data_IF_209417583845
#
_entry.id   IF_209417583845
#
_cell.length_a   1.000
_cell.length_b   1.000
_cell.length_c   1.000
_cell.angle_alpha   90.00
_cell.angle_beta   90.00
_cell.angle_gamma   90.00
#
_symmetry.space_group_name_H-M   'P 1'
#
loop_
_entity.id
_entity.type
_entity.pdbx_description
1 polymer ?
#
# COMPACT_ATOMS: atom_id res chain seq x y z
N UNK A 1 -2.48 -0.62 22.91
CA UNK A 1 -2.90 -1.00 21.81
C UNK A 1 -3.47 0.62 20.99
N UNK A 2 -3.12 0.99 20.35
CA UNK A 2 -3.71 1.82 19.30
C UNK A 2 -4.92 2.63 19.22
N UNK A 3 -5.26 3.44 19.50
CA UNK A 3 -6.69 3.83 19.02
C UNK A 3 -7.54 3.39 17.45
N UNK A 4 -6.33 3.65 16.60
CA UNK A 4 -6.40 3.66 15.35
C UNK A 4 -6.77 2.50 14.71
N UNK A 5 -6.65 1.00 15.41
CA UNK A 5 -6.81 -0.62 14.94
C UNK A 5 -7.60 -0.95 15.17
N UNK A 6 -9.34 -0.27 15.61
CA UNK A 6 -10.03 -0.95 16.45
C UNK A 6 -11.35 -1.00 14.67
N UNK A 7 -11.23 -2.39 14.18
CA UNK A 7 -11.78 -2.67 13.60
C UNK A 7 -13.63 -3.09 13.75
N UNK A 8 -14.44 -1.99 13.26
CA UNK A 8 -15.42 -1.76 14.15
C UNK A 8 -16.47 -2.95 13.50
N UNK A 9 -16.11 -4.09 12.54
CA UNK A 9 -16.71 -4.90 12.06
C UNK A 9 -16.27 -6.33 12.34
N UNK A 10 -15.73 -6.51 13.66
CA UNK A 10 -15.25 -7.92 13.89
C UNK A 10 -16.46 -8.47 15.04
N UNK A 11 -17.61 -7.93 14.97
CA UNK A 11 -18.88 -8.19 15.76
C UNK A 11 -20.15 -8.64 15.91
N UNK A 12 -20.35 -9.19 14.52
CA UNK A 12 -21.82 -9.70 14.34
C UNK A 12 -22.14 -10.49 15.53
N UNK A 13 -21.42 -11.23 15.75
CA UNK A 13 -21.69 -12.41 16.85
C UNK A 13 -21.61 -11.93 18.23
N UNK A 14 -21.07 -10.91 18.31
CA UNK A 14 -21.02 -10.18 20.22
C UNK A 14 -22.33 -9.95 20.26
N UNK A 15 -22.93 -9.00 19.20
CA UNK A 15 -24.48 -8.36 19.64
C UNK A 15 -25.15 -9.54 19.93
N UNK A 16 -25.51 -10.63 18.85
CA UNK A 16 -26.10 -11.70 19.32
C UNK A 16 -26.01 -12.37 20.82
N UNK A 17 -25.24 -12.29 21.47
CA UNK A 17 -24.94 -12.95 22.44
C UNK A 17 -24.99 -12.01 23.65
N UNK A 18 -25.05 -10.75 23.41
CA UNK A 18 -25.19 -9.74 24.26
C UNK A 18 -26.70 -9.55 24.89
N UNK A 19 -27.28 -9.63 26.10
CA UNK A 19 -28.57 -8.98 26.49
C UNK A 19 -28.19 -7.16 26.02
N UNK A 20 -28.94 -6.67 25.57
CA UNK A 20 -28.70 -5.15 24.67
C UNK A 20 -29.79 -4.50 25.35
N UNK A 21 -30.47 -5.31 26.40
CA UNK A 21 -31.24 -4.12 27.00
C UNK A 21 -32.50 -3.91 26.38
N UNK A 22 -34.08 -3.94 26.94
CA UNK A 22 -35.16 -4.03 26.35
C UNK A 22 -35.40 -2.80 25.78
N UNK A 23 -34.53 -1.26 26.75
CA UNK A 23 -34.71 -0.23 26.03
C UNK A 23 -34.71 0.36 24.48
N UNK A 24 -32.87 -0.18 24.18
CA UNK A 24 -32.41 0.13 22.73
C UNK A 24 -33.28 -0.38 21.63
N UNK A 25 -34.00 -0.97 21.68
CA UNK A 25 -35.15 -0.98 20.56
C UNK A 25 -36.30 -0.64 20.59
N UNK A 26 -36.74 -0.03 21.69
CA UNK A 26 -38.25 0.71 22.19
C UNK A 26 -38.25 1.78 20.72
N UNK A 27 -39.93 1.39 20.41
CA UNK A 27 -40.26 2.27 19.28
C UNK A 27 -39.78 4.13 19.67
N UNK A 28 -39.61 4.28 18.71
CA UNK A 28 -39.33 6.21 19.05
C UNK A 28 -40.93 7.20 19.45
N UNK A 29 -40.79 7.92 20.18
CA UNK A 29 -42.02 8.68 21.03
C UNK A 29 -41.99 9.45 19.40
N UNK A 30 -43.25 9.79 18.77
CA UNK A 30 -43.82 10.68 18.03
C UNK A 30 -44.13 11.82 18.74
N UNK A 31 -42.91 13.12 18.55
CA UNK A 31 -42.34 14.19 18.55
C UNK A 31 -42.84 14.88 17.69
N UNK A 32 -43.67 16.71 18.09
CA UNK A 32 -44.13 17.65 16.81
C UNK A 32 -42.57 18.14 15.97
N UNK A 33 -42.81 19.10 15.10
CA UNK A 33 -42.03 19.54 14.42
C UNK A 33 -41.71 20.84 15.63
N UNK A 34 -42.17 21.15 16.29
CA UNK A 34 -42.27 22.30 17.18
C UNK A 34 -41.47 22.24 18.46
N UNK A 35 -41.08 20.79 18.55
CA UNK A 35 -40.74 20.47 19.79
C UNK A 35 -39.10 20.81 20.07
N UNK A 36 -39.19 21.24 21.29
CA UNK A 36 -37.50 21.15 21.86
C UNK A 36 -37.33 20.60 22.73
N UNK A 37 -36.29 19.74 22.66
CA UNK A 37 -35.59 18.65 23.28
C UNK A 37 -34.50 19.21 24.50
N UNK A 38 -34.69 19.12 25.45
CA UNK A 38 -33.20 19.17 26.75
C UNK A 38 -33.39 17.81 27.16
N UNK A 39 -31.51 18.00 26.77
CA UNK A 39 -31.22 16.76 26.92
C UNK A 39 -29.71 16.71 27.42
N UNK A 40 -28.92 16.16 28.05
CA UNK A 40 -27.71 15.94 28.27
C UNK A 40 -26.78 15.62 27.00
N UNK A 41 -25.99 16.37 27.35
CA UNK A 41 -25.24 16.25 26.01
C UNK A 41 -23.54 15.44 25.68
N UNK A 42 -22.86 15.04 24.98
CA UNK A 42 -22.31 14.60 24.86
C UNK A 42 -21.24 14.65 23.22
N UNK A 43 -19.84 15.28 23.41
CA UNK A 43 -19.37 15.24 22.04
C UNK A 43 -18.59 13.98 22.23
N UNK A 44 -18.42 13.84 20.51
CA UNK A 44 -17.80 12.55 19.90
C UNK A 44 -16.31 13.02 19.57
N UNK A 45 -15.20 12.49 19.71
CA UNK A 45 -13.75 12.10 18.62
C UNK A 45 -14.08 11.60 17.44
N UNK A 46 -13.91 12.01 16.01
CA UNK A 46 -13.57 11.09 14.91
C UNK A 46 -14.55 10.56 14.59
N UNK A 47 -15.81 10.48 15.28
CA UNK A 47 -17.15 9.52 15.23
C UNK A 47 -18.00 10.48 14.84
N UNK A 48 -19.07 9.99 13.97
CA UNK A 48 -20.61 10.63 13.73
C UNK A 48 -21.46 9.39 14.33
N UNK A 49 -22.03 9.32 14.79
CA UNK A 49 -23.18 8.33 15.06
C UNK A 49 -24.66 8.95 14.83
N UNK A 50 -24.99 7.90 13.45
CA UNK A 50 -26.31 7.78 12.50
C UNK A 50 -27.50 7.32 12.97
N UNK A 51 -28.83 7.59 12.57
CA UNK A 51 -29.88 7.06 13.46
C UNK A 51 -30.02 5.88 12.21
N UNK A 52 -30.79 5.02 13.31
CA UNK A 52 -30.77 3.23 13.40
C UNK A 52 -29.45 2.50 14.16
N UNK A 53 -28.46 3.54 13.92
CA UNK A 53 -27.27 3.02 13.78
C UNK A 53 -26.55 2.56 15.47
N UNK A 54 -26.14 1.04 15.64
CA UNK A 54 -25.94 0.72 17.19
C UNK A 54 -24.34 0.57 17.60
N UNK A 55 -23.55 1.50 18.12
CA UNK A 55 -22.52 1.61 18.01
C UNK A 55 -21.93 1.40 19.81
N UNK A 56 -20.86 1.06 20.18
CA UNK A 56 -20.18 2.02 21.69
C UNK A 56 -19.38 2.27 21.61
N UNK A 57 -19.81 3.35 22.51
CA UNK A 57 -19.06 4.56 22.73
C UNK A 57 -18.40 4.65 24.21
N UNK A 58 -17.03 5.08 23.91
CA UNK A 58 -16.04 4.84 25.16
C UNK A 58 -15.69 6.22 25.52
N UNK A 59 -16.20 6.23 27.08
CA UNK A 59 -16.49 7.70 27.96
C UNK A 59 -15.47 7.03 28.96
N UNK A 60 -14.37 8.39 28.58
CA UNK A 60 -13.15 8.46 29.62
C UNK A 60 -12.89 9.82 29.93
N UNK A 61 -13.75 11.27 29.52
CA UNK A 61 -13.42 12.14 30.30
C UNK A 61 -14.86 11.86 31.62
N UNK A 62 -14.35 12.82 32.69
CA UNK A 62 -15.43 13.23 33.73
C UNK A 62 -16.51 13.80 33.33
N UNK A 63 -16.68 15.02 32.88
CA UNK A 63 -17.70 15.60 32.60
C UNK A 63 -18.86 14.57 31.30
N UNK A 64 -18.06 13.73 30.51
CA UNK A 64 -18.99 13.04 29.39
C UNK A 64 -19.73 11.63 30.29
N UNK A 65 -18.37 11.15 31.31
CA UNK A 65 -19.34 10.24 32.69
C UNK A 65 -20.53 10.86 33.55
N UNK A 66 -20.31 11.90 33.74
CA UNK A 66 -21.55 12.41 34.61
C UNK A 66 -22.86 12.49 33.70
N UNK A 67 -22.51 12.91 32.63
CA UNK A 67 -23.65 13.22 31.21
C UNK A 67 -24.34 11.91 31.35
N UNK A 68 -23.55 10.82 31.02
CA UNK A 68 -24.06 9.28 30.88
C UNK A 68 -24.69 8.84 32.16
N UNK A 69 -24.43 9.44 33.08
CA UNK A 69 -24.99 8.71 34.45
C UNK A 69 -26.37 9.58 35.08
N UNK A 70 -26.11 10.79 34.30
CA UNK A 70 -28.00 11.76 34.73
C UNK A 70 -28.58 11.26 33.69
N UNK A 71 -28.46 10.86 32.51
CA UNK A 71 -29.31 10.09 31.24
C UNK A 71 -29.66 9.06 31.72
N UNK A 72 -29.05 7.60 32.35
CA UNK A 72 -29.65 6.64 32.55
C UNK A 72 -29.69 6.91 34.34
N UNK A 73 -29.84 7.25 35.14
CA UNK A 73 -30.94 7.56 36.26
C UNK A 73 -31.91 8.12 35.95
N UNK A 74 -32.52 9.23 34.80
CA UNK A 74 -33.02 9.59 34.59
C UNK A 74 -34.39 9.24 33.66
N UNK A 75 -33.60 8.05 32.96
CA UNK A 75 -33.94 7.68 31.83
C UNK A 75 -34.06 8.56 30.95
N UNK A 76 -33.10 9.65 30.88
CA UNK A 76 -33.47 10.51 29.21
C UNK A 76 -32.55 10.17 28.22
N UNK A 77 -32.88 10.70 26.98
CA UNK A 77 -32.02 10.32 25.85
C UNK A 77 -30.82 11.13 25.80
N UNK A 78 -29.64 10.54 25.00
CA UNK A 78 -28.58 11.44 24.85
C UNK A 78 -28.66 12.91 23.91
N UNK A 79 -27.75 13.36 23.57
CA UNK A 79 -27.71 14.35 22.22
C UNK A 79 -26.22 14.05 22.06
N UNK A 80 -25.86 13.69 20.93
CA UNK A 80 -24.37 13.85 20.68
C UNK A 80 -23.76 14.63 19.57
N UNK A 81 -22.85 14.73 19.04
CA UNK A 81 -22.54 15.54 18.47
C UNK A 81 -20.65 15.62 18.07
N UNK A 82 -20.64 15.43 16.59
CA UNK A 82 -18.59 15.18 16.31
C UNK A 82 -18.48 16.84 16.92
N UNK A 83 -16.64 16.88 17.56
CA UNK A 83 -16.56 17.38 17.79
C UNK A 83 -15.66 17.96 15.70
N UNK A 84 -15.14 19.45 15.48
CA UNK A 84 -14.96 19.83 14.46
C UNK A 84 -13.14 19.88 14.78
N UNK A 85 -12.43 19.38 15.79
CA UNK A 85 -11.54 19.22 16.34
C UNK A 85 -10.77 18.65 17.19
N UNK A 86 -10.59 16.97 16.88
CA UNK A 86 -10.38 16.23 18.01
C UNK A 86 -9.71 15.98 19.04
N UNK A 87 -8.46 17.24 18.53
CA UNK A 87 -7.25 16.86 19.67
C UNK A 87 -7.58 17.99 20.48
N UNK A 88 -8.60 18.98 20.69
CA UNK A 88 -9.05 19.85 21.36
C UNK A 88 -9.98 18.72 22.72
N UNK A 89 -9.03 19.35 24.17
CA UNK A 89 -9.26 18.08 25.22
C UNK A 89 -10.74 18.95 25.95
N UNK A 90 -11.19 19.74 25.81
CA UNK A 90 -12.10 20.61 26.43
C UNK A 90 -12.98 21.28 25.53
N UNK A 91 -14.32 20.94 24.36
CA UNK A 91 -14.24 21.36 23.36
C UNK A 91 -15.78 22.15 23.70
N UNK A 92 -15.35 23.70 23.53
CA UNK A 92 -16.35 24.75 23.30
C UNK A 92 -17.46 24.78 22.36
N UNK A 93 -18.57 25.69 22.61
CA UNK A 93 -19.33 25.64 21.59
C UNK A 93 -19.34 25.38 20.05
N UNK A 94 -17.94 26.73 19.73
CA UNK A 94 -17.94 26.81 18.36
C UNK A 94 -16.99 25.75 17.72
N UNK A 95 -16.58 24.79 18.46
CA UNK A 95 -15.86 23.53 18.57
C UNK A 95 -16.77 22.30 18.11
N UNK A 96 -18.12 22.28 18.07
CA UNK A 96 -18.75 21.36 17.56
C UNK A 96 -19.67 21.54 16.41
N UNK A 97 -20.29 20.42 15.98
CA UNK A 97 -21.14 20.74 14.83
C UNK A 97 -22.08 21.06 14.96
N UNK A 98 -23.21 21.73 14.34
CA UNK A 98 -24.64 21.79 14.84
C UNK A 98 -25.39 21.05 14.67
N UNK A 99 -25.35 19.72 13.77
CA UNK A 99 -26.37 18.87 13.58
C UNK A 99 -25.62 17.75 14.33
N UNK A 100 -26.44 17.14 15.45
CA UNK A 100 -25.79 16.44 15.86
C UNK A 100 -26.95 14.72 15.89
N UNK A 101 -26.99 13.59 16.77
CA UNK A 101 -27.77 13.21 16.45
C UNK A 101 -28.53 12.47 18.11
N UNK A 102 -29.57 12.35 17.95
CA UNK A 102 -30.25 12.11 19.51
C UNK A 102 -30.11 10.34 19.45
N UNK A 103 -29.95 9.62 21.18
CA UNK A 103 -29.08 8.70 21.41
C UNK A 103 -29.77 8.10 22.02
N UNK A 104 -30.29 6.73 22.32
CA UNK A 104 -30.67 5.73 23.47
C UNK A 104 -29.41 5.01 23.91
N UNK A 105 -29.32 5.42 25.36
CA UNK A 105 -28.39 4.49 25.77
C UNK A 105 -28.96 2.73 26.23
N UNK A 106 -28.29 2.09 25.65
CA UNK A 106 -28.30 0.71 26.26
C UNK A 106 -27.18 0.47 27.79
N UNK A 107 -26.96 -0.72 27.06
CA UNK A 107 -26.02 -1.93 28.42
C UNK A 107 -24.52 -0.78 28.51
N UNK A 108 -24.39 0.09 29.65
CA UNK A 108 -23.45 -0.11 30.12
C UNK A 108 -22.19 -0.61 30.48
N UNK A 109 -21.02 -0.99 30.17
CA UNK A 109 -19.99 -1.53 30.44
C UNK A 109 -18.98 -1.14 31.77
N UNK A 110 -18.30 -1.36 31.98
CA UNK A 110 -16.90 -0.94 32.88
C UNK A 110 -15.95 -2.30 32.43
N UNK A 111 -15.07 -1.49 31.66
CA UNK A 111 -13.57 -1.88 31.30
C UNK A 111 -12.51 -1.85 32.17
N UNK A 112 -12.15 -2.51 32.43
CA UNK A 112 -10.84 -2.91 33.65
C UNK A 112 -9.94 -1.85 33.94
N UNK A 113 -9.52 -1.25 32.42
CA UNK A 113 -8.99 0.16 32.64
C UNK A 113 -9.16 1.52 33.24
N UNK A 114 -10.33 0.99 33.83
CA UNK A 114 -11.18 2.29 34.43
C UNK A 114 -11.86 3.19 33.50
N UNK A 115 -12.29 2.64 32.54
CA UNK A 115 -12.46 3.55 31.44
C UNK A 115 -14.31 2.68 31.38
N UNK A 116 -15.17 3.54 30.86
CA UNK A 116 -16.71 3.28 30.80
C UNK A 116 -17.36 2.99 29.51
N UNK A 117 -17.92 2.16 28.86
CA UNK A 117 -18.65 1.53 27.65
C UNK A 117 -20.09 1.85 27.42
N UNK A 118 -20.51 2.37 26.63
CA UNK A 118 -21.87 2.19 26.88
C UNK A 118 -22.37 1.96 25.41
N UNK A 119 -23.27 0.94 25.02
CA UNK A 119 -23.98 1.01 23.87
C UNK A 119 -24.92 1.76 23.64
N UNK A 120 -24.96 2.37 22.22
CA UNK A 120 -25.91 3.64 22.10
C UNK A 120 -26.01 3.25 21.08
N UNK A 121 -27.64 3.74 19.97
CA UNK A 121 -28.72 3.75 19.41
C UNK A 121 -28.84 4.70 18.98
N UNK A 122 -28.42 5.10 17.88
CA UNK A 122 -28.95 6.69 17.16
C UNK A 122 -30.74 6.36 16.60
N UNK A 123 -31.30 7.55 16.88
CA UNK A 123 -32.35 7.46 16.95
C UNK A 123 -32.98 8.45 15.97
N UNK A 124 -32.80 9.76 15.95
CA UNK A 124 -33.19 10.57 14.94
C UNK A 124 -31.90 11.90 14.89
N UNK A 125 -31.90 12.90 13.84
CA UNK A 125 -31.26 13.77 13.29
C UNK A 125 -32.06 14.89 14.45
N UNK A 126 -30.71 15.84 14.84
CA UNK A 126 -31.09 17.10 16.19
C UNK A 126 -30.40 18.04 15.23
N UNK A 127 -31.00 19.65 15.20
CA UNK A 127 -30.24 20.61 15.63
C UNK A 127 -29.98 21.00 16.59
N UNK A 128 -28.66 21.57 17.47
CA UNK A 128 -28.34 22.12 18.85
C UNK A 128 -28.52 23.60 18.51
N UNK A 129 -29.46 24.08 19.33
CA UNK A 129 -30.10 25.50 19.69
C UNK A 129 -29.17 26.50 20.90
N UNK A 130 -29.15 25.75 21.10
CA UNK A 130 -27.95 26.19 22.63
C UNK A 130 -27.74 25.33 23.75
N UNK A 131 -26.57 26.15 24.49
CA UNK A 131 -26.50 24.99 25.67
C UNK A 131 -26.44 25.50 26.76
N UNK A 132 -27.38 24.88 27.42
CA UNK A 132 -28.22 25.14 28.61
C UNK A 132 -27.32 25.58 29.98
N UNK A 133 -26.59 24.20 30.12
CA UNK A 133 -25.69 23.48 31.07
C UNK A 133 -24.15 23.27 30.54
N UNK A 134 -23.00 23.66 31.26
CA UNK A 134 -21.79 22.99 31.52
C UNK A 134 -21.19 22.44 32.51
N UNK A 135 -21.65 22.92 33.71
CA UNK A 135 -21.70 21.98 34.75
C UNK A 135 -22.71 21.57 35.76
N UNK A 136 -22.54 19.72 35.93
CA UNK A 136 -21.62 19.24 36.80
C UNK A 136 -21.13 18.48 34.75
N UNK A 137 -22.68 18.36 34.20
CA UNK A 137 -21.93 17.72 32.76
C UNK A 137 -23.16 19.03 31.54
N UNK A 138 -22.52 18.40 30.37
CA UNK A 138 -23.62 19.47 29.54
C UNK A 138 -25.08 19.16 29.31
N UNK A 139 -25.64 20.20 29.26
CA UNK A 139 -26.64 19.98 28.54
C UNK A 139 -27.38 20.91 27.46
N UNK A 140 -28.04 20.47 26.52
CA UNK A 140 -28.45 21.39 24.94
C UNK A 140 -29.99 21.08 25.16
N UNK A 141 -30.43 22.32 24.26
CA UNK A 141 -31.51 22.39 23.69
C UNK A 141 -31.59 21.79 22.34
N UNK A 142 -32.57 21.11 21.45
CA UNK A 142 -31.85 20.82 20.51
C UNK A 142 -33.74 20.44 19.78
N UNK A 143 -33.42 20.86 18.34
CA UNK A 143 -34.73 20.55 17.57
C UNK A 143 -34.29 18.85 17.32
N UNK A 144 -35.40 18.42 16.97
CA UNK A 144 -35.92 17.03 15.65
C UNK A 144 -36.18 17.54 14.20
N UNK A 145 -34.87 16.78 13.35
CA UNK A 145 -35.12 17.29 12.29
C UNK A 145 -35.66 15.64 11.01
N UNK A 146 -36.51 16.47 10.92
CA UNK A 146 -37.51 15.56 10.25
C UNK A 146 -36.92 15.15 8.46
N UNK A 147 -37.10 14.11 8.22
CA UNK A 147 -36.66 13.72 6.57
C UNK A 147 -38.19 13.70 6.02
N UNK A 148 -37.86 14.03 4.46
CA UNK A 148 -39.19 13.55 3.61
C UNK A 148 -39.52 12.03 3.21
N UNK A 149 -41.21 12.25 3.77
CA UNK A 149 -41.11 10.84 3.60
C UNK A 149 -41.59 10.79 1.80
N UNK A 150 -41.44 11.04 1.64
CA UNK A 150 -41.43 10.77 -0.49
C UNK A 150 -40.20 10.75 -0.75
N UNK A 151 -39.97 9.73 -1.72
CA UNK A 151 -38.98 10.02 -2.90
C UNK A 151 -39.15 9.51 -4.39
N UNK A 152 -38.75 10.20 -5.10
CA UNK A 152 -38.44 10.18 -6.65
C UNK A 152 -38.42 8.84 -6.78
N UNK A 153 -38.86 8.56 -8.27
CA UNK A 153 -38.29 7.11 -8.49
C UNK A 153 -36.72 7.14 -9.28
N UNK A 154 -36.14 7.88 -9.34
CA UNK A 154 -35.05 8.32 -9.90
C UNK A 154 -34.21 8.15 -8.26
N UNK A 155 -34.35 8.34 -7.17
CA UNK A 155 -33.56 7.96 -5.83
C UNK A 155 -33.00 6.40 -6.05
N UNK A 156 -34.72 5.55 -6.56
CA UNK A 156 -34.44 4.19 -6.66
C UNK A 156 -33.28 3.64 -7.99
N UNK A 157 -33.11 4.43 -8.78
CA UNK A 157 -32.27 4.02 -9.62
C UNK A 157 -30.67 4.63 -8.81
N UNK A 158 -30.77 5.58 -8.21
CA UNK A 158 -29.21 5.68 -7.34
C UNK A 158 -28.94 4.77 -6.44
N UNK A 159 -30.05 4.40 -5.63
CA UNK A 159 -29.61 3.51 -4.41
C UNK A 159 -29.33 2.14 -5.18
N UNK A 160 -29.33 1.37 -6.61
CA UNK A 160 -28.85 0.59 -7.51
C UNK A 160 -27.08 0.41 -7.71
N UNK A 161 -27.46 2.03 -8.17
CA UNK A 161 -26.03 2.34 -8.40
C UNK A 161 -25.07 2.35 -7.16
N UNK A 162 -25.98 3.12 -6.14
CA UNK A 162 -24.94 2.99 -4.61
C UNK A 162 -24.73 1.54 -4.08
N UNK A 163 -25.23 0.77 -4.17
CA UNK A 163 -25.18 -1.13 -3.84
C UNK A 163 -24.47 -1.46 -4.74
N UNK A 164 -24.25 -0.98 -5.97
CA UNK A 164 -23.18 -1.36 -7.06
C UNK A 164 -21.54 -1.10 -6.44
N UNK A 165 -21.38 -0.12 -6.27
CA UNK A 165 -19.92 0.60 -5.86
C UNK A 165 -20.02 0.12 -4.38
N UNK A 166 -21.15 0.06 -3.80
CA UNK A 166 -20.57 -0.96 -2.29
C UNK A 166 -19.68 -2.17 -2.56
N UNK A 167 -20.74 -2.97 -3.19
CA UNK A 167 -20.29 -4.26 -3.37
C UNK A 167 -18.61 -4.56 -3.70
N UNK A 168 -18.74 -3.63 -4.49
CA UNK A 168 -17.04 -3.86 -5.41
C UNK A 168 -16.19 -3.00 -3.98
N UNK A 169 -16.71 -2.32 -3.23
CA UNK A 169 -15.70 -1.88 -2.28
C UNK A 169 -15.75 -2.71 -1.27
N UNK A 170 -16.64 -3.17 -1.09
CA UNK A 170 -16.54 -4.80 -0.26
C UNK A 170 -16.02 -5.83 -0.51
N UNK A 171 -15.66 -6.27 -1.87
CA UNK A 171 -15.04 -7.28 -2.72
C UNK A 171 -13.41 -6.68 -2.52
N UNK A 172 -13.37 -5.38 -2.18
CA UNK A 172 -11.80 -4.92 -2.43
C UNK A 172 -11.50 -5.22 -1.08
N UNK A 173 -11.96 -4.33 0.23
CA UNK A 173 -11.37 -4.10 1.50
C UNK A 173 -11.93 -4.94 2.19
N UNK A 174 -10.60 -5.76 2.28
CA UNK A 174 -10.36 -7.00 3.41
C UNK A 174 -10.75 -6.59 4.87
N UNK A 175 -11.08 -5.33 5.50
CA UNK A 175 -11.64 -4.59 6.93
C UNK A 175 -13.08 -5.01 6.78
N UNK A 176 -14.06 -4.93 5.65
CA UNK A 176 -15.26 -5.29 5.22
C UNK A 176 -15.83 -6.80 5.69
N UNK A 177 -16.80 -7.30 6.19
CA UNK A 177 -17.04 -8.37 6.44
C UNK A 177 -18.05 -8.48 4.79
N UNK A 178 -18.16 -9.73 4.01
CA UNK A 178 -19.12 -9.72 3.58
C UNK A 178 -20.48 -9.44 3.44
N UNK A 179 -20.94 -9.87 4.78
CA UNK A 179 -22.81 -9.39 5.75
C UNK A 179 -22.39 -8.19 5.62
N UNK A 180 -21.81 -6.98 5.52
CA UNK A 180 -22.22 -5.79 5.64
C UNK A 180 -22.90 -4.92 3.96
N UNK A 181 -22.44 -6.02 3.01
CA UNK A 181 -23.60 -5.66 1.81
C UNK A 181 -24.63 -6.48 1.75
N UNK A 182 -24.59 -7.89 2.36
CA UNK A 182 -25.54 -8.63 2.50
C UNK A 182 -26.81 -8.01 3.48
N UNK A 183 -26.75 -6.94 4.37
CA UNK A 183 -27.24 -6.11 4.97
C UNK A 183 -28.11 -4.72 4.10
N UNK A 184 -26.91 -4.65 3.60
CA UNK A 184 -27.57 -3.12 3.06
C UNK A 184 -28.29 -3.46 1.44
N UNK A 185 -28.68 -4.31 0.79
CA UNK A 185 -29.03 -4.63 -0.29
C UNK A 185 -30.41 -4.82 0.39
N UNK A 186 -31.14 -5.21 1.37
CA UNK A 186 -31.71 -5.65 2.20
C UNK A 186 -32.49 -3.98 2.45
N UNK A 187 -32.17 -2.79 2.35
CA UNK A 187 -32.70 -1.85 2.81
C UNK A 187 -33.32 -0.75 1.91
N UNK A 188 -34.73 -1.13 2.23
CA UNK A 188 -35.45 0.06 1.11
C UNK A 188 -35.92 1.23 1.47
N UNK A 189 -34.91 1.75 2.33
CA UNK A 189 -35.47 3.40 2.83
C UNK A 189 -34.00 3.90 2.30
N UNK A 190 -34.15 5.27 0.82
CA UNK A 190 -32.99 5.60 0.47
C UNK A 190 -31.74 6.64 1.77
N UNK A 191 -32.62 7.07 2.70
CA UNK A 191 -31.99 7.81 3.83
C UNK A 191 -31.31 6.63 4.89
N UNK A 192 -31.65 6.03 5.45
CA UNK A 192 -31.17 4.50 5.84
C UNK A 192 -29.55 4.46 5.02
N UNK A 193 -30.07 3.38 3.62
CA UNK A 193 -28.91 3.06 3.04
C UNK A 193 -27.68 4.25 2.86
N UNK A 194 -27.96 5.61 3.20
CA UNK A 194 -27.12 6.30 2.62
C UNK A 194 -26.30 6.18 4.08
N UNK A 195 -27.14 6.46 5.44
CA UNK A 195 -26.85 6.65 6.55
C UNK A 195 -25.81 5.11 7.07
N UNK A 196 -26.23 4.21 6.92
CA UNK A 196 -25.62 2.84 6.73
C UNK A 196 -24.26 2.61 6.12
N UNK A 197 -24.46 3.12 5.00
CA UNK A 197 -22.73 2.98 4.05
C UNK A 197 -22.05 4.23 4.60
N UNK A 198 -22.50 5.49 4.85
CA UNK A 198 -21.74 6.56 5.61
C UNK A 198 -21.24 6.18 7.11
N UNK A 199 -21.85 5.53 7.66
CA UNK A 199 -21.26 4.91 9.03
C UNK A 199 -20.66 3.27 9.10
N UNK A 200 -20.66 2.77 8.16
CA UNK A 200 -19.89 1.45 7.33
C UNK A 200 -18.04 1.71 7.13
N UNK A 201 -17.81 2.92 6.56
CA UNK A 201 -17.32 2.96 5.65
C UNK A 201 -16.17 4.16 6.21
N UNK A 202 -15.13 4.13 6.31
CA UNK A 202 -14.17 4.93 7.15
C UNK A 202 -13.58 6.06 6.47
N UNK A 203 -14.89 6.73 5.74
CA UNK A 203 -14.68 8.64 5.22
C UNK A 203 -14.08 9.54 6.67
N UNK A 204 -13.40 10.37 5.65
CA UNK A 204 -12.98 11.50 6.42
C UNK A 204 -14.44 12.47 7.34
N UNK A 205 -14.25 12.83 8.41
CA UNK A 205 -14.94 12.96 9.22
C UNK A 205 -16.07 14.41 8.75
N UNK A 206 -15.47 15.38 8.14
CA UNK A 206 -15.64 16.41 6.98
C UNK A 206 -17.16 15.73 6.02
N UNK A 207 -16.54 14.85 5.57
CA UNK A 207 -17.66 13.60 4.80
C UNK A 207 -18.70 13.11 5.22
N UNK A 208 -18.25 13.16 6.57
CA UNK A 208 -19.03 11.92 7.36
C UNK A 208 -20.26 13.26 7.98
N UNK A 209 -20.07 13.97 8.39
CA UNK A 209 -20.35 15.20 9.18
C UNK A 209 -21.80 15.78 8.08
N UNK A 210 -21.18 16.29 6.77
CA UNK A 210 -21.88 16.66 5.56
C UNK A 210 -23.34 15.68 5.24
N UNK A 211 -22.90 14.07 5.53
CA UNK A 211 -24.17 13.44 5.23
C UNK A 211 -24.83 13.18 6.22
N UNK A 212 -24.44 13.42 7.30
CA UNK A 212 -25.59 13.75 8.63
C UNK A 212 -26.19 14.85 8.31
N UNK A 213 -25.53 16.26 7.96
CA UNK A 213 -26.12 17.34 7.95
C UNK A 213 -27.22 17.22 6.62
N UNK A 214 -27.37 16.58 5.82
CA UNK A 214 -28.08 16.37 4.37
C UNK A 214 -29.76 15.57 4.58
N UNK A 215 -29.93 16.66 4.86
CA UNK A 215 -31.88 16.29 5.20
C UNK A 215 -32.10 15.17 3.63
N UNK A 216 -32.07 15.86 2.85
CA UNK A 216 -33.02 14.97 1.98
C UNK A 216 -32.23 14.08 1.03
N UNK A 217 -32.91 12.92 1.35
CA UNK A 217 -32.03 11.00 0.94
C UNK A 217 -31.44 11.31 -0.06
N UNK A 218 -31.90 11.75 -1.75
CA UNK A 218 -31.42 11.75 -2.58
C UNK A 218 -30.02 12.38 -2.26
N UNK A 219 -30.20 13.96 -2.08
CA UNK A 219 -28.79 14.71 -2.04
C UNK A 219 -27.95 13.84 -1.13
N UNK A 220 -28.05 13.33 0.11
CA UNK A 220 -27.38 12.21 0.63
C UNK A 220 -26.97 11.24 -0.17
N UNK A 221 -27.80 10.43 -0.38
CA UNK A 221 -27.30 9.09 -1.73
C UNK A 221 -26.60 9.70 -2.58
N UNK A 222 -26.35 10.82 -3.35
CA UNK A 222 -25.67 11.42 -4.03
C UNK A 222 -24.25 11.76 -3.66
N UNK A 223 -23.88 12.17 -2.25
CA UNK A 223 -22.79 12.27 -1.46
C UNK A 223 -21.46 11.33 -1.48
N UNK A 224 -22.77 10.41 -0.74
CA UNK A 224 -22.25 8.72 -0.15
C UNK A 224 -21.72 7.90 -1.55
N UNK A 225 -22.62 7.96 -3.00
CA UNK A 225 -22.03 7.60 -4.43
C UNK A 225 -21.00 8.39 -4.41
N UNK A 226 -20.87 9.56 -4.28
CA UNK A 226 -19.17 9.92 -4.94
C UNK A 226 -18.10 9.83 -3.47
N UNK A 227 -18.34 9.55 -2.46
CA UNK A 227 -17.82 8.85 -1.47
C UNK A 227 -16.92 7.89 -1.82
N UNK A 228 -18.22 6.82 -1.86
CA UNK A 228 -17.79 5.18 -2.40
C UNK A 228 -16.75 5.32 -3.84
N UNK A 229 -17.16 6.37 -5.10
CA UNK A 229 -16.13 6.17 -6.20
C UNK A 229 -15.07 6.57 -6.16
N UNK A 230 -14.62 7.40 -5.14
CA UNK A 230 -13.27 8.09 -4.63
C UNK A 230 -12.40 6.77 -3.96
N UNK A 231 -13.10 6.05 -2.95
CA UNK A 231 -12.81 5.12 -2.14
C UNK A 231 -12.38 3.66 -3.07
N UNK A 232 -13.09 3.32 -4.04
CA UNK A 232 -12.94 2.39 -4.66
C UNK A 232 -11.87 2.72 -5.75
N UNK A 233 -11.66 3.67 -6.27
CA UNK A 233 -10.19 4.27 -6.82
C UNK A 233 -9.14 4.25 -6.19
N UNK A 234 -9.30 4.68 -4.91
CA UNK A 234 -8.11 4.10 -3.93
C UNK A 234 -7.81 2.85 -3.84
N UNK A 235 -8.72 2.24 -3.50
CA UNK A 235 -8.78 0.62 -3.64
C UNK A 235 -8.45 -0.34 -4.58
N UNK A 236 -8.76 -0.05 -5.97
CA UNK A 236 -8.30 -0.31 -7.48
C UNK A 236 -6.60 -0.39 -7.45
N UNK A 237 -6.21 0.95 -7.36
CA UNK A 237 -4.85 1.42 -7.10
C UNK A 237 -4.26 0.65 -5.63
N UNK A 238 -4.49 0.79 -4.81
CA UNK A 238 -3.48 -0.50 -3.70
C UNK A 238 -3.53 -1.88 -4.03
N UNK A 239 -4.77 -2.70 -4.50
CA UNK A 239 -4.87 -3.93 -5.06
C UNK A 239 -3.79 -3.80 -6.67
N UNK A 240 -3.66 -3.43 -7.27
CA UNK A 240 -2.60 -3.26 -8.40
C UNK A 240 -1.44 -3.05 -7.81
N UNK A 241 -1.24 -2.17 -7.19
CA UNK A 241 0.13 -2.11 -6.67
C UNK A 241 0.53 -3.20 -5.65
N UNK A 242 -0.60 -4.18 -5.16
CA UNK A 242 -0.26 -5.45 -4.28
C UNK A 242 0.80 -6.26 -5.33
N UNK A 243 -0.71 -6.24 -6.46
CA UNK A 243 -0.31 -7.85 -7.37
C UNK A 243 0.84 -7.72 -8.46
N UNK A 244 1.37 -6.28 -8.34
CA UNK A 244 2.91 -5.70 -9.17
C UNK A 244 4.01 -6.22 -8.61
N UNK A 245 3.55 -5.92 -6.76
CA UNK A 245 4.74 -6.29 -6.11
C UNK A 245 4.73 -7.63 -5.61
N UNK A 246 3.14 -8.59 -5.63
CA UNK A 246 3.54 -9.97 -5.68
C UNK A 246 4.10 -10.50 -6.55
N UNK A 247 3.93 -9.90 -8.03
CA UNK A 247 4.83 -10.34 -9.46
C UNK A 247 6.44 -10.47 -8.86
N UNK A 248 6.69 -9.02 -8.45
CA UNK A 248 8.03 -9.34 -8.50
C UNK A 248 8.85 -9.93 -7.63
N UNK A 249 7.91 -10.27 -6.12
CA UNK A 249 8.69 -11.44 -5.46
C UNK A 249 8.72 -12.79 -5.96
N UNK A 250 7.63 -13.16 -6.46
CA UNK A 250 7.47 -14.23 -7.12
C UNK A 250 8.53 -14.54 -8.00
N UNK A 251 9.13 -13.75 -8.77
CA UNK A 251 10.23 -13.90 -9.71
C UNK A 251 10.98 -13.76 -9.59
N UNK A 252 11.80 -13.05 -8.05
CA UNK A 252 13.00 -12.79 -7.52
C UNK A 252 13.07 -14.45 -6.92
N UNK A 253 12.09 -14.78 -6.15
CA UNK A 253 11.40 -16.24 -5.82
C UNK A 253 12.31 -17.01 -6.79
N UNK A 254 11.38 -17.55 -7.52
CA UNK A 254 11.62 -18.29 -8.68
C UNK A 254 13.18 -17.98 -9.20
N UNK A 255 13.68 -17.26 -9.38
CA UNK A 255 15.11 -17.07 -10.12
C UNK A 255 16.42 -17.39 -8.98
N UNK A 256 15.98 -17.15 -7.47
CA UNK A 256 16.94 -17.66 -6.52
C UNK A 256 16.82 -19.23 -6.80
N UNK A 257 15.34 -19.89 -6.56
CA UNK A 257 15.51 -21.11 -6.51
C UNK A 257 15.99 -22.38 -7.43
N UNK A 258 15.97 -21.56 -8.89
CA UNK A 258 16.49 -21.92 -9.97
C UNK A 258 18.30 -21.81 -10.14
N UNK A 259 18.75 -20.69 -9.59
CA UNK A 259 20.43 -20.94 -9.29
C UNK A 259 21.05 -21.52 -8.37
N UNK A 260 19.93 -22.01 -6.88
CA UNK A 260 20.01 -22.82 -6.32
C UNK A 260 20.11 -24.57 -6.97
N UNK A 261 19.30 -24.51 -7.26
CA UNK A 261 19.42 -25.97 -8.59
C UNK A 261 20.46 -25.95 -9.34
N UNK A 262 20.82 -25.07 -9.85
CA UNK A 262 21.87 -24.69 -10.79
C UNK A 262 23.23 -25.26 -9.94
N UNK A 263 23.73 -24.38 -9.09
CA UNK A 263 24.74 -25.06 -8.16
C UNK A 263 25.14 -25.93 -7.36
N UNK A 264 23.26 -26.49 -7.33
CA UNK A 264 23.39 -28.21 -7.08
C UNK A 264 23.96 -29.14 -8.09
N UNK A 265 23.11 -28.85 -9.16
CA UNK A 265 23.05 -29.49 -10.55
C UNK A 265 24.94 -29.51 -10.84
N UNK A 266 25.41 -28.70 -10.82
CA UNK A 266 27.23 -28.22 -11.33
C UNK A 266 27.68 -29.23 -10.03
N UNK A 267 27.21 -28.97 -8.99
CA UNK A 267 28.33 -29.88 -8.01
C UNK A 267 28.27 -31.58 -8.01
N UNK A 268 26.81 -31.70 -8.50
CA UNK A 268 26.56 -33.30 -8.70
C UNK A 268 27.33 -33.99 -10.34
N UNK A 269 27.46 -32.69 -11.35
CA UNK A 269 27.93 -33.40 -12.55
C UNK A 269 29.11 -33.14 -12.32
N UNK A 270 29.94 -33.17 -11.21
CA UNK A 270 31.62 -32.69 -11.56
C UNK A 270 32.09 -31.50 -12.33
N UNK A 271 31.17 -30.82 -12.87
CA UNK A 271 31.97 -29.66 -13.76
C UNK A 271 32.51 -28.89 -13.37
N UNK A 272 32.95 -28.80 -11.85
CA UNK A 272 34.23 -27.95 -11.32
C UNK A 272 35.28 -28.24 -11.87
N UNK A 273 35.75 -29.81 -11.94
CA UNK A 273 36.82 -30.19 -12.48
C UNK A 273 37.50 -29.77 -13.68
N UNK A 274 36.31 -29.83 -14.63
CA UNK A 274 37.04 -29.21 -16.37
C UNK A 274 37.23 -28.32 -15.93
N UNK A 275 36.50 -27.01 -15.71
CA UNK A 275 37.26 -25.74 -15.68
C UNK A 275 38.29 -25.54 -14.44
N UNK A 276 38.56 -26.49 -13.49
CA UNK A 276 39.74 -26.10 -12.76
C UNK A 276 40.88 -26.99 -13.28
N UNK A 277 40.89 -27.98 -14.48
CA UNK A 277 41.56 -28.61 -15.26
C UNK A 277 42.41 -27.75 -16.24
N UNK A 278 40.88 -26.79 -16.58
CA UNK A 278 41.96 -25.78 -17.66
C UNK A 278 42.30 -24.39 -17.68
N UNK A 279 41.89 -24.38 -16.03
CA UNK A 279 43.20 -22.83 -15.02
C UNK A 279 44.23 -23.71 -14.84
N UNK A 280 44.35 -25.19 -14.39
CA UNK A 280 45.64 -25.72 -14.08
C UNK A 280 46.93 -25.88 -15.17
N UNK A 281 45.87 -25.89 -16.63
CA UNK A 281 47.08 -26.07 -17.66
C UNK A 281 47.24 -24.90 -18.02
N UNK A 282 46.40 -23.60 -17.89
CA UNK A 282 47.08 -22.41 -18.65
C UNK A 282 47.82 -21.78 -17.56
N UNK A 283 48.19 -22.36 -15.99
CA UNK A 283 49.36 -21.61 -15.46
C UNK A 283 50.60 -22.51 -15.52
N UNK A 284 50.63 -23.72 -15.94
CA UNK A 284 51.92 -24.51 -16.42
C UNK A 284 52.21 -24.05 -17.60
N UNK A 285 51.31 -23.78 -18.74
CA UNK A 285 52.13 -23.36 -19.88
C UNK A 285 52.01 -22.32 -19.83
N UNK A 286 51.84 -20.81 -18.86
CA UNK A 286 52.66 -19.97 -18.71
C UNK A 286 53.95 -19.34 -17.74
N UNK A 287 53.92 -21.12 -16.97
CA UNK A 287 55.06 -20.85 -16.49
C UNK A 287 56.44 -21.58 -17.14
N UNK A 288 56.03 -22.58 -18.36
CA UNK A 288 56.82 -22.76 -19.09
C UNK A 288 57.39 -21.58 -20.37
N UNK A 289 56.37 -20.54 -20.85
CA UNK A 289 57.11 -19.65 -21.55
C UNK A 289 58.17 -18.20 -20.92
N UNK A 290 58.77 -18.35 -21.50
CA UNK A 290 59.61 -16.87 -21.36
C UNK A 290 59.58 -15.49 -21.54
N UNK A 291 58.27 -15.33 -20.53
CA UNK A 291 57.95 -14.00 -20.64
C UNK A 291 58.95 -12.98 -20.15
N UNK A 292 58.57 -11.47 -20.49
CA UNK A 292 58.99 -9.93 -19.65
C UNK A 292 59.13 -10.40 -18.66
N UNK A 293 59.28 -9.83 -17.67
CA UNK A 293 58.62 -9.73 -15.83
C UNK A 293 57.62 -9.15 -15.86
N UNK A 294 57.31 -8.22 -16.30
CA UNK A 294 56.13 -6.72 -16.65
C UNK A 294 54.77 -7.53 -17.56
N UNK A 295 55.42 -8.39 -18.46
CA UNK A 295 54.40 -9.24 -18.97
C UNK A 295 53.63 -10.68 -18.38
N UNK A 296 54.44 -10.88 -17.50
CA UNK A 296 54.32 -12.23 -16.52
C UNK A 296 53.62 -11.58 -15.21
N UNK A 297 54.30 -11.06 -14.74
CA UNK A 297 52.79 -10.35 -13.77
C UNK A 297 51.69 -10.10 -13.96
N UNK A 298 51.68 -9.61 -15.27
CA UNK A 298 49.93 -9.18 -15.92
C UNK A 298 49.30 -10.14 -16.23
N UNK A 299 50.11 -11.38 -16.48
CA UNK A 299 49.61 -12.66 -17.28
C UNK A 299 48.57 -13.18 -15.97
N UNK A 300 49.69 -13.47 -14.88
CA UNK A 300 49.34 -13.77 -13.49
C UNK A 300 47.85 -13.14 -12.28
N UNK A 301 47.64 -11.86 -12.81
CA UNK A 301 47.19 -11.38 -12.13
C UNK A 301 45.77 -11.50 -12.87
N UNK A 302 45.46 -11.94 -14.40
CA UNK A 302 44.03 -12.07 -14.75
C UNK A 302 44.22 -13.42 -14.79
N UNK A 303 44.88 -14.51 -14.51
CA UNK A 303 44.74 -15.23 -14.34
C UNK A 303 44.28 -16.23 -13.01
N UNK A 304 44.90 -15.09 -11.92
CA UNK A 304 44.31 -15.01 -10.54
C UNK A 304 42.79 -14.64 -10.48
N UNK A 305 42.23 -13.65 -11.32
CA UNK A 305 41.04 -12.85 -11.77
C UNK A 305 39.65 -14.13 -12.41
N UNK A 306 40.73 -14.49 -13.57
CA UNK A 306 39.91 -16.16 -14.04
C UNK A 306 39.58 -16.94 -12.82
N UNK A 307 40.54 -17.18 -12.05
CA UNK A 307 40.28 -18.71 -11.13
C UNK A 307 39.05 -18.44 -10.04
N UNK A 308 38.69 -16.67 -9.88
CA UNK A 308 37.92 -16.06 -9.10
C UNK A 308 36.26 -16.26 -9.66
N UNK A 309 36.32 -16.11 -10.71
CA UNK A 309 35.11 -15.98 -12.15
C UNK A 309 34.32 -17.05 -12.26
N UNK A 310 33.34 -17.25 -12.27
CA UNK A 310 32.02 -18.14 -12.14
C UNK A 310 32.52 -18.70 -13.78
N UNK A 311 32.46 -19.96 -14.04
CA UNK A 311 32.95 -20.29 -15.40
C UNK A 311 32.17 -19.86 -16.92
N UNK A 312 30.95 -19.18 -16.13
CA UNK A 312 29.62 -18.77 -16.96
C UNK A 312 29.76 -17.37 -17.43
N UNK A 313 30.54 -16.91 -16.95
CA UNK A 313 30.86 -15.46 -16.72
C UNK A 313 31.25 -15.17 -18.12
N UNK A 314 30.44 -13.87 -18.83
CA UNK A 314 30.88 -13.60 -20.45
C UNK A 314 32.54 -12.99 -20.17
N UNK A 315 32.94 -12.42 -19.09
CA UNK A 315 34.33 -12.18 -19.30
C UNK A 315 35.12 -13.18 -19.34
N UNK A 316 34.85 -14.01 -19.05
CA UNK A 316 35.79 -15.56 -18.70
C UNK A 316 36.35 -15.78 -19.96
N UNK A 317 35.68 -15.91 -21.26
CA UNK A 317 35.99 -15.85 -22.84
C UNK A 317 37.09 -14.86 -23.47
N UNK A 318 36.85 -13.12 -22.79
CA UNK A 318 37.49 -12.19 -23.06
C UNK A 318 39.18 -12.41 -22.49
N UNK A 319 38.69 -12.69 -21.27
CA UNK A 319 40.27 -13.09 -20.26
C UNK A 319 40.85 -14.24 -20.91
N UNK A 320 40.19 -15.49 -21.41
CA UNK A 320 40.86 -16.23 -21.72
C UNK A 320 41.42 -16.44 -23.46
N UNK A 321 41.01 -15.10 -24.05
CA UNK A 321 41.70 -15.06 -25.42
C UNK A 321 42.53 -13.95 -24.94
N UNK A 322 43.13 -13.20 -24.15
CA UNK A 322 43.85 -12.36 -24.03
C UNK A 322 44.69 -13.08 -23.57
N UNK A 323 45.03 -14.22 -22.56
CA UNK A 323 45.92 -15.12 -22.11
C UNK A 323 46.55 -15.86 -23.08
N UNK A 324 45.75 -16.41 -24.02
CA UNK A 324 46.03 -17.10 -25.10
C UNK A 324 46.92 -16.49 -26.19
N UNK A 325 46.51 -15.02 -26.41
CA UNK A 325 47.46 -13.99 -26.82
C UNK A 325 49.19 -13.62 -26.36
N UNK A 326 48.89 -13.79 -25.22
CA UNK A 326 50.16 -13.41 -24.62
C UNK A 326 51.02 -15.25 -24.61
N UNK A 327 50.38 -15.97 -24.80
CA UNK A 327 51.09 -16.75 -24.56
C UNK A 327 52.07 -17.06 -26.62
N UNK A 328 50.97 -16.97 -26.74
CA UNK A 328 51.09 -17.37 -28.45
C UNK A 328 52.30 -16.04 -28.89
N UNK A 329 52.46 -14.85 -28.40
CA UNK A 329 53.44 -14.43 -28.57
C UNK A 329 54.96 -14.80 -28.64
N UNK A 330 55.39 -14.32 -29.63
CA UNK A 330 56.88 -14.84 -29.82
C UNK A 330 58.05 -13.58 -28.86
N UNK A 331 57.79 -13.57 -27.27
CA UNK A 331 58.20 -12.46 -27.11
C UNK A 331 59.80 -12.30 -27.23
N UNK A 332 60.41 -13.27 -27.49
CA UNK A 332 62.00 -13.68 -27.20
C UNK A 332 63.00 -13.66 -28.56
N UNK A 333 62.05 -14.69 -29.77
CA UNK A 333 62.17 -15.19 -30.72
C UNK A 333 62.22 -13.69 -31.84
N UNK A 334 63.16 -13.23 -32.28
CA UNK A 334 63.34 -12.16 -33.02
C UNK A 334 64.00 -13.16 -33.89
N UNK A 335 63.19 -12.71 -35.46
CA UNK A 335 63.93 -13.08 -36.87
C UNK A 335 64.91 -12.31 -36.88
N UNK A 336 66.45 -12.45 -37.86
CA UNK A 336 67.01 -11.68 -38.39
C UNK A 336 66.57 -10.85 -40.05
N UNK A 337 66.63 -9.45 -39.53
CA UNK A 337 66.39 -8.31 -40.89
C UNK A 337 67.21 -8.68 -41.82
N UNK A 338 66.17 -8.92 -42.73
CA UNK A 338 66.39 -9.08 -44.40
C UNK A 338 66.29 -7.36 -45.26
N UNK A 339 67.52 -6.86 -45.02
CA UNK A 339 67.26 -5.87 -45.39
C UNK A 339 68.05 -5.78 -47.17
N UNK A 340 67.49 -6.90 -48.10
CA UNK A 340 67.92 -6.98 -49.31
C UNK A 340 66.68 -6.52 -50.02
N UNK A 341 66.48 -5.21 -50.60
CA UNK A 341 66.03 -4.59 -51.17
C UNK A 341 65.37 -5.22 -52.56
N UNK A 342 66.43 -5.85 -53.78
CA UNK A 342 65.81 -6.32 -54.65
C UNK A 342 65.46 -7.74 -54.16
N UNK A 343 65.95 -8.46 -52.95
CA UNK A 343 64.90 -10.18 -52.51
C UNK A 343 63.73 -9.31 -52.30
N UNK A 344 63.08 -8.64 -51.86
CA UNK A 344 61.90 -8.11 -50.94
C UNK A 344 60.80 -7.74 -52.28
N UNK A 345 61.23 -6.99 -53.03
CA UNK A 345 60.19 -6.23 -54.42
C UNK A 345 59.69 -7.68 -55.27
N UNK A 346 61.23 -8.93 -54.75
CA UNK A 346 60.90 -10.11 -55.98
C UNK A 346 59.42 -10.81 -55.24
N UNK A 347 59.58 -10.78 -53.77
CA UNK A 347 59.04 -11.45 -52.95
C UNK A 347 57.59 -10.63 -52.90
N UNK A 348 57.51 -9.22 -52.86
CA UNK A 348 55.94 -8.36 -53.15
C UNK A 348 55.37 -8.76 -54.25
N UNK A 349 56.47 -8.84 -55.60
CA UNK A 349 55.62 -9.08 -56.41
C UNK A 349 54.75 -10.56 -56.81
N UNK A 350 55.51 -11.62 -56.05
CA UNK A 350 55.70 -13.12 -56.24
C UNK A 350 54.06 -12.92 -55.73
N UNK A 351 54.37 -12.37 -54.27
CA UNK A 351 52.69 -13.21 -53.40
C UNK A 351 52.07 -12.18 -53.11
N UNK A 352 52.02 -10.98 -53.31
CA UNK A 352 51.30 -9.48 -52.88
C UNK A 352 50.45 -9.33 -54.87
N UNK A 353 49.81 -9.91 -55.25
CA UNK A 353 48.80 -9.20 -56.46
C UNK A 353 48.63 -7.39 -56.05
N UNK A 354 48.77 -6.11 -56.66
CA UNK A 354 48.30 -5.44 -56.90
C UNK A 354 49.51 -4.28 -55.44
N UNK A 355 48.62 -3.34 -55.17
CA UNK A 355 49.12 -2.61 -54.19
C UNK A 355 50.27 -1.66 -54.20
N UNK A 356 50.61 -0.91 -55.44
CA UNK A 356 52.09 -0.59 -55.89
C UNK A 356 52.26 0.43 -54.94
N UNK A 357 51.47 0.98 -54.12
CA UNK A 357 52.30 2.62 -53.66
C UNK A 357 52.54 1.84 -52.09
N UNK A 358 51.84 0.85 -51.72
CA UNK A 358 52.21 0.65 -50.14
C UNK A 358 53.45 -0.33 -50.52
N UNK A 359 53.76 -1.30 -51.29
CA UNK A 359 54.89 -1.76 -52.03
C UNK A 359 56.25 -0.79 -52.06
N UNK A 360 55.80 -0.23 -53.13
CA UNK A 360 56.86 1.39 -52.57
C UNK A 360 57.39 1.52 -51.63
N UNK A 361 56.94 2.13 -50.62
CA UNK A 361 56.56 2.60 -49.32
C UNK A 361 57.33 1.39 -48.52
N UNK A 362 57.11 0.04 -48.49
CA UNK A 362 57.73 -0.86 -47.83
C UNK A 362 59.42 -0.61 -48.13
N UNK A 363 59.72 -1.20 -49.69
CA UNK A 363 60.49 -1.31 -50.24
C UNK A 363 61.47 -0.04 -49.74
N UNK A 364 60.93 1.28 -49.75
CA UNK A 364 61.51 2.84 -49.07
C UNK A 364 61.84 2.57 -47.90
N UNK A 365 61.22 2.57 -47.12
CA UNK A 365 61.28 2.20 -45.28
C UNK A 365 62.63 0.78 -45.45
N UNK A 366 62.71 0.04 -46.13
CA UNK A 366 63.60 -1.37 -46.01
C UNK A 366 65.04 -0.15 -46.64
N UNK A 367 65.09 0.02 -47.72
CA UNK A 367 66.21 1.47 -48.45
C UNK A 367 66.77 1.80 -47.28
N UNK A 368 65.79 2.65 -46.13
CA UNK A 368 66.33 3.81 -45.30
C UNK A 368 67.18 2.73 -44.09
N UNK A 369 66.44 1.74 -43.67
CA UNK A 369 66.98 0.86 -43.06
C UNK A 369 68.07 -0.07 -43.13
N UNK A 370 68.51 0.04 -44.55
CA UNK A 370 69.94 -0.76 -45.28
C UNK A 370 70.77 0.63 -45.17
N UNK A 371 70.52 2.35 -45.33
CA UNK A 371 71.58 3.52 -45.03
C UNK A 371 72.20 3.75 -43.20
N UNK A 372 71.19 3.50 -42.48
CA UNK A 372 71.65 3.90 -41.36
C UNK A 372 71.57 2.78 -40.58
#
# INVERSE_FOLDING_TARGET
>A
MKEDDFDFMQFPDFLGNMDLGEDLFADLEAVDEDTILDCPFLPLRDLVLYPQMVMPLFIGRDRSLAALQAAVANGENLIVAAQRDSEQFDPGADDIFEVGTEIVIGRTLRMPDNSNSALAQGRRRVQILEYTQWEPYIRVRARPIFEPDEWQESTEALMRAVLALFEKVVDLNRNLPEEAFTYAINIDEPGWLADFIASTMNFPIDIRQDVLETVDPNARLHKVNIALARELDVLELEDQIQSRVQQEVDRANREHFLREQMRVIQGELGETDIFAQELSELRETLAQKALPDEIRLRAEKEVARLASMPAMAPEVGIIRTYLDWIIDLPWIEKSQDNLDVAHAAKVLANDHYGLEKAKERILEFISVKKIA
#
